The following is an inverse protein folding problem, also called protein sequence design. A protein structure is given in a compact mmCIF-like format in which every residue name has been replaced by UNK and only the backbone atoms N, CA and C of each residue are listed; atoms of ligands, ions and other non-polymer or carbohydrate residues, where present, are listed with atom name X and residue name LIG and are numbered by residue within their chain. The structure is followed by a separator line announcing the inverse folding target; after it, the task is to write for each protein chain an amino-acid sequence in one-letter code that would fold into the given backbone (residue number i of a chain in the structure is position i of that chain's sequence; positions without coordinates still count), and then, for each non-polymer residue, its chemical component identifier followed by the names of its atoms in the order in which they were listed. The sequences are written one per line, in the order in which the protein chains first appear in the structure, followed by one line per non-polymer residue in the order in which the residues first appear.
data_IF_585749671849
#
_entry.id   IF_585749671849
#
_cell.length_a   1.000
_cell.length_b   1.000
_cell.length_c   1.000
_cell.angle_alpha   90.00
_cell.angle_beta   90.00
_cell.angle_gamma   90.00
#
_symmetry.space_group_name_H-M   'P 1'
#
loop_
_entity.id
_entity.type
_entity.pdbx_description
1 polymer ?
#
# COMPACT_ATOMS: atom_id res chain seq x y z
N UNK A 1 -5.79 13.17 -3.83
CA UNK A 1 -5.89 12.65 -2.74
C UNK A 1 -4.97 11.30 -3.06
N UNK A 2 -3.95 10.97 -2.32
CA UNK A 2 -2.86 10.20 -2.81
C UNK A 2 -3.13 9.06 -1.82
N UNK A 3 -2.75 7.98 -2.51
CA UNK A 3 -2.73 6.79 -2.09
C UNK A 3 -1.57 5.94 -2.44
N UNK A 4 -0.77 5.52 -1.93
CA UNK A 4 -0.08 4.30 -2.27
C UNK A 4 -0.12 3.18 -1.88
N UNK A 5 -0.20 2.15 -2.48
CA UNK A 5 -0.73 0.53 -2.04
C UNK A 5 1.13 -0.08 -2.34
N UNK A 6 1.64 -1.01 -1.18
CA UNK A 6 2.15 -1.44 -1.46
C UNK A 6 2.43 -2.91 -2.79
N UNK A 7 3.56 -3.61 -3.12
CA UNK A 7 3.54 -4.70 -3.45
C UNK A 7 3.58 -6.21 -2.50
N UNK A 8 2.10 -6.44 -2.62
CA UNK A 8 2.08 -7.72 -2.15
C UNK A 8 2.00 -8.40 -2.60
N UNK A 9 1.96 -8.70 -4.20
CA UNK A 9 2.03 -9.74 -4.77
C UNK A 9 2.80 -10.09 -5.33
N UNK A 10 4.28 -9.29 -4.99
CA UNK A 10 5.89 -9.33 -5.48
C UNK A 10 6.13 -10.63 -5.83
N UNK A 11 5.64 -11.73 -5.29
CA UNK A 11 6.60 -12.76 -4.99
C UNK A 11 6.18 -14.19 -5.76
N UNK A 12 4.50 -13.66 -6.18
CA UNK A 12 3.50 -14.95 -6.72
C UNK A 12 2.65 -14.26 -8.19
N UNK A 13 3.78 -13.67 -9.57
CA UNK A 13 3.65 -13.12 -10.35
C UNK A 13 2.85 -14.01 -11.18
N UNK A 14 2.59 -15.12 -11.55
CA UNK A 14 1.57 -15.78 -12.29
C UNK A 14 0.20 -16.21 -11.41
N UNK A 15 0.65 -16.97 -10.19
CA UNK A 15 -0.76 -17.04 -9.10
C UNK A 15 -0.88 -16.26 -8.78
N UNK A 16 -1.54 -15.28 -8.61
CA UNK A 16 -2.30 -14.16 -7.51
C UNK A 16 -3.24 -15.14 -7.10
N UNK A 17 -3.05 -15.20 -6.04
CA UNK A 17 -3.78 -15.45 -5.09
C UNK A 17 -4.51 -14.40 -4.30
N UNK A 18 -5.47 -13.31 -4.45
CA UNK A 18 -5.73 -12.29 -4.38
C UNK A 18 -5.93 -12.57 -2.75
N UNK A 19 -5.07 -11.75 -1.65
CA UNK A 19 -5.95 -11.72 -0.42
C UNK A 19 -7.13 -11.36 -0.22
N UNK A 20 -7.69 -12.14 0.55
CA UNK A 20 -9.28 -11.74 0.94
C UNK A 20 -9.81 -10.35 1.22
N UNK A 21 -11.25 -10.58 0.45
CA UNK A 21 -11.28 -8.98 0.28
C UNK A 21 -10.45 -7.85 0.01
N UNK A 22 -9.20 -7.86 -0.85
CA UNK A 22 -8.85 -6.30 -1.47
C UNK A 22 -9.23 -6.13 -2.43
N UNK A 23 -10.05 -6.80 -3.40
CA UNK A 23 -10.68 -6.06 -4.60
C UNK A 23 -11.45 -5.01 -3.81
N UNK A 24 -12.69 -5.42 -3.42
CA UNK A 24 -13.71 -4.89 -2.87
C UNK A 24 -13.11 -3.85 -1.54
N UNK A 25 -12.39 -3.91 -0.90
CA UNK A 25 -11.54 -2.47 -0.28
C UNK A 25 -11.07 -1.73 -1.17
N UNK A 26 -10.38 -1.88 -2.34
CA UNK A 26 -9.50 -1.08 -3.03
C UNK A 26 -10.31 -0.48 -4.17
N UNK A 27 -11.34 -0.89 -4.64
CA UNK A 27 -12.53 -0.20 -5.32
C UNK A 27 -13.70 0.86 -4.67
N UNK A 28 -13.84 0.72 -3.00
CA UNK A 28 -14.59 1.18 -2.36
C UNK A 28 -13.36 2.86 -1.91
N UNK A 29 -11.93 2.44 -1.96
CA UNK A 29 -10.79 3.37 -1.09
C UNK A 29 -10.51 4.08 -2.32
N UNK A 30 -11.07 3.78 -3.80
CA UNK A 30 -11.02 4.36 -5.03
C UNK A 30 -11.31 5.69 -5.09
N UNK A 31 -12.58 5.59 -4.61
CA UNK A 31 -13.58 6.51 -4.94
C UNK A 31 -13.58 8.17 -3.72
N UNK A 32 -12.52 7.59 -2.93
CA UNK A 32 -11.74 8.77 -2.05
C UNK A 32 -10.83 9.38 -2.44
N UNK A 33 -10.03 8.39 -2.86
CA UNK A 33 -8.64 8.40 -2.90
C UNK A 33 -7.88 7.65 -4.17
N UNK A 34 -6.72 8.55 -4.52
CA UNK A 34 -6.15 7.80 -5.16
C UNK A 34 -5.38 6.48 -5.50
N UNK A 35 -5.52 5.20 -5.71
CA UNK A 35 -5.01 4.16 -5.19
C UNK A 35 -3.80 3.97 -6.38
N UNK A 36 -2.31 3.73 -6.18
CA UNK A 36 -1.22 3.17 -6.92
C UNK A 36 -0.65 1.68 -6.33
N UNK A 37 -0.49 0.93 -7.14
CA UNK A 37 0.55 -0.50 -7.03
C UNK A 37 1.63 0.17 -7.54
N UNK A 38 2.67 -0.10 -6.56
CA UNK A 38 4.09 -0.08 -6.27
C UNK A 38 4.85 -1.24 -6.02
N UNK A 39 5.32 -1.73 -6.96
CA UNK A 39 5.97 -3.19 -7.31
C UNK A 39 7.26 -2.98 -7.35
N UNK A 40 8.15 -4.43 -6.69
CA UNK A 40 9.49 -4.23 -6.57
C UNK A 40 9.94 -5.60 -8.11
N UNK A 41 9.37 -4.64 -9.13
CA UNK A 41 9.84 -5.34 -10.23
C UNK A 41 10.54 -5.37 -11.42
N UNK A 42 11.26 -6.01 -12.13
CA UNK A 42 12.14 -5.22 -13.36
C UNK A 42 10.89 -5.02 -14.16
N UNK A 43 11.30 -3.84 -14.86
CA UNK A 43 10.18 -3.03 -15.61
C UNK A 43 10.06 -3.80 -16.43
N UNK A 44 10.93 -4.34 -16.97
CA UNK A 44 9.75 -5.30 -18.35
C UNK A 44 9.32 -6.40 -17.95
N UNK A 45 9.18 -6.35 -16.64
CA UNK A 45 8.04 -7.82 -15.77
C UNK A 45 6.78 -6.72 -16.06
N UNK A 46 6.55 -5.24 -16.22
CA UNK A 46 5.30 -4.80 -15.41
C UNK A 46 3.91 -5.15 -16.22
N UNK A 47 4.41 -5.43 -17.71
CA UNK A 47 3.17 -5.61 -18.37
C UNK A 47 2.75 -6.68 -17.82
N UNK A 48 3.29 -8.17 -17.44
CA UNK A 48 2.77 -9.30 -16.66
C UNK A 48 2.07 -9.24 -15.33
N UNK A 49 2.70 -7.89 -14.41
CA UNK A 49 1.63 -7.47 -13.47
C UNK A 49 0.55 -6.89 -13.73
N UNK A 50 0.76 -5.33 -14.83
CA UNK A 50 -0.43 -5.09 -15.02
C UNK A 50 -2.00 -6.07 -15.45
N UNK A 51 -1.29 -7.11 -16.35
CA UNK A 51 -1.93 -8.08 -17.07
C UNK A 51 -2.38 -9.26 -15.93
N UNK A 52 -1.99 -9.56 -14.64
CA UNK A 52 -2.25 -10.59 -13.59
C UNK A 52 -3.04 -9.77 -12.88
N UNK A 53 -2.66 -8.66 -12.46
CA UNK A 53 -3.77 -7.52 -11.47
C UNK A 53 -5.49 -7.52 -12.47
N UNK A 54 -5.24 -7.49 -13.66
CA UNK A 54 -6.28 -6.86 -14.42
C UNK A 54 -7.32 -8.27 -14.74
N UNK A 55 -6.43 -9.30 -14.25
CA UNK A 55 -7.05 -10.95 -14.38
C UNK A 55 -8.30 -10.61 -13.67
N UNK A 56 -7.67 -10.36 -12.50
CA UNK A 56 -8.10 -9.99 -11.08
C UNK A 56 -9.12 -9.23 -10.66
N UNK A 57 -9.64 -8.40 -12.38
CA UNK A 57 -10.09 -7.18 -12.09
C UNK A 57 -9.78 -6.26 -11.12
N UNK A 58 -8.26 -5.47 -10.97
CA UNK A 58 -7.60 -4.87 -10.42
C UNK A 58 -7.00 -3.72 -11.19
N UNK A 59 -7.19 -2.53 -11.70
CA UNK A 59 -6.97 -1.88 -12.76
C UNK A 59 -6.91 -0.51 -12.20
N UNK A 60 -5.57 -0.57 -11.12
CA UNK A 60 -4.73 0.71 -10.90
C UNK A 60 -3.27 0.97 -11.42
N UNK A 61 -3.12 2.39 -11.07
CA UNK A 61 -1.41 2.40 -11.70
C UNK A 61 -0.68 1.75 -11.11
N UNK A 62 0.46 0.95 -12.12
CA UNK A 62 1.04 0.05 -11.46
C UNK A 62 2.56 0.99 -11.64
N UNK A 63 3.52 0.97 -10.88
CA UNK A 63 4.67 1.62 -10.87
C UNK A 63 6.04 0.54 -10.65
N UNK A 64 6.71 0.28 -11.28
CA UNK A 64 7.55 -0.67 -10.36
C UNK A 64 8.77 0.43 -10.01
N UNK A 65 10.04 -0.28 -9.71
CA UNK A 65 10.80 -0.15 -8.35
C UNK A 65 11.85 -1.26 -8.29
N UNK A 66 12.96 -0.68 -7.66
CA UNK A 66 13.87 -1.52 -7.16
C UNK A 66 14.71 -0.87 -6.19
N UNK A 67 15.04 -1.68 -5.36
CA UNK A 67 15.30 -1.50 -3.58
C UNK A 67 14.05 -0.77 -3.16
N UNK A 68 14.70 -0.12 -2.11
CA UNK A 68 13.55 0.66 -1.29
C UNK A 68 12.67 1.20 -1.41
N UNK A 69 11.51 1.41 -1.18
CA UNK A 69 10.20 1.86 -1.77
C UNK A 69 10.48 3.57 -1.51
N UNK A 70 11.33 3.94 -0.34
CA UNK A 70 10.97 5.34 0.37
C UNK A 70 11.33 6.07 -0.85
N UNK A 71 12.14 6.11 -1.70
CA UNK A 71 12.77 7.61 -2.63
C UNK A 71 11.38 7.17 -3.67
N UNK A 72 10.91 6.26 -4.26
CA UNK A 72 9.93 6.19 -4.97
C UNK A 72 8.25 6.32 -4.69
N UNK A 73 8.01 6.24 -3.40
CA UNK A 73 6.85 6.77 -2.72
C UNK A 73 7.13 8.22 -2.63
N UNK A 74 8.39 9.65 -1.98
CA UNK A 74 8.75 10.45 -1.69
C UNK A 74 8.33 11.14 -3.62
N UNK A 75 8.99 10.40 -4.43
CA UNK A 75 8.80 11.20 -6.16
C UNK A 75 7.09 11.38 -6.27
N UNK A 76 6.65 10.24 -5.87
CA UNK A 76 5.11 10.17 -6.48
C UNK A 76 4.61 10.95 -5.60
N UNK A 77 4.50 11.48 -4.48
CA UNK A 77 3.91 12.29 -3.66
C UNK A 77 4.70 13.86 -3.72
N UNK A 78 5.52 13.94 -4.59
CA UNK A 78 6.26 15.48 -5.11
C UNK A 78 5.08 16.45 -5.35
N UNK A 79 5.04 17.70 -4.84
CA UNK A 79 4.49 18.54 -4.87
C UNK A 79 3.18 18.37 -4.52
N UNK A 80 2.89 17.15 -3.56
CA UNK A 80 1.34 17.01 -3.27
C UNK A 80 1.47 17.24 -1.60
N UNK A 81 0.49 17.40 -1.76
CA UNK A 81 0.14 18.00 0.03
C UNK A 81 -1.16 17.40 0.63
N UNK A 82 -1.66 16.42 0.34
CA UNK A 82 -2.62 15.40 0.68
C UNK A 82 -2.01 14.19 1.25
N UNK A 83 -2.87 13.41 2.27
CA UNK A 83 -2.64 12.89 3.32
C UNK A 83 -2.63 11.72 2.67
N UNK A 84 -1.18 10.74 3.18
CA UNK A 84 -1.34 9.84 2.16
C UNK A 84 -0.87 8.28 3.07
N UNK A 85 -1.13 7.13 2.51
CA UNK A 85 -0.65 5.83 3.39
C UNK A 85 -0.33 5.00 2.10
N UNK A 86 0.80 4.34 3.20
CA UNK A 86 1.59 3.16 2.24
C UNK A 86 1.55 1.97 3.20
N UNK A 87 1.10 0.92 2.46
CA UNK A 87 0.75 -0.18 2.71
C UNK A 87 1.88 -1.58 2.70
N UNK A 88 2.57 -1.62 3.21
CA UNK A 88 3.77 -2.98 3.05
C UNK A 88 3.88 -4.29 3.70
N UNK A 89 4.31 -5.61 3.60
CA UNK A 89 4.49 -6.41 4.57
C UNK A 89 6.26 -6.43 5.03
N UNK A 90 6.76 -6.27 3.99
CA UNK A 90 8.36 -5.53 4.63
C UNK A 90 8.58 -4.47 5.54
N UNK A 91 9.39 -4.80 6.71
CA UNK A 91 10.00 -3.53 7.78
C UNK A 91 10.70 -2.73 6.80
N UNK A 92 11.38 -3.45 6.34
CA UNK A 92 12.45 -2.18 5.77
C UNK A 92 11.72 -1.34 4.68
N UNK A 93 10.79 -1.59 3.98
CA UNK A 93 10.02 -0.81 3.43
C UNK A 93 9.38 0.08 4.10
N UNK A 94 8.84 -0.22 5.00
CA UNK A 94 8.01 0.56 5.99
C UNK A 94 8.73 1.49 6.58
N UNK A 95 10.26 1.02 7.37
CA UNK A 95 11.39 2.47 7.63
C UNK A 95 11.53 3.39 6.35
N UNK A 96 11.49 2.73 4.98
CA UNK A 96 12.52 3.77 4.08
C UNK A 96 11.22 4.71 3.82
N UNK A 97 9.92 4.65 3.67
CA UNK A 97 8.92 5.08 3.08
C UNK A 97 8.84 6.50 4.87
N UNK A 98 8.87 5.58 5.73
CA UNK A 98 8.69 6.94 6.85
C UNK A 98 9.86 7.58 6.93
N UNK A 99 11.46 7.45 6.20
CA UNK A 99 12.21 8.76 6.49
C UNK A 99 12.27 9.39 5.38
N UNK A 100 11.80 8.74 4.29
CA UNK A 100 11.66 10.14 3.19
C UNK A 100 10.51 10.62 2.83
N UNK A 101 9.41 9.80 3.62
CA UNK A 101 8.19 10.47 3.33
C UNK A 101 7.68 10.36 4.90
N UNK A 102 7.96 11.75 5.91
CA UNK A 102 7.63 11.40 7.11
C UNK A 102 6.22 11.63 7.58
N UNK A 103 5.52 12.48 6.46
CA UNK A 103 4.14 12.44 6.75
C UNK A 103 2.85 11.91 5.88
N UNK A 104 3.56 10.39 5.51
CA UNK A 104 2.97 9.54 5.23
C UNK A 104 2.60 8.12 6.16
N UNK A 105 1.28 8.02 6.81
CA UNK A 105 1.14 6.45 7.31
C UNK A 105 1.49 5.79 6.53
N UNK A 106 1.88 4.89 7.92
CA UNK A 106 2.44 3.60 7.07
C UNK A 106 1.74 2.66 7.85
N UNK A 107 1.68 1.59 7.05
CA UNK A 107 0.64 1.01 7.60
C UNK A 107 1.20 -0.69 7.39
N UNK A 108 1.89 -1.38 8.65
CA UNK A 108 2.26 -2.89 8.38
C UNK A 108 1.32 -4.13 7.85
N UNK A 109 1.20 -4.53 6.88
CA UNK A 109 0.39 -5.30 6.87
C UNK A 109 0.75 -6.95 6.93
N UNK A 110 0.13 -7.54 7.07
CA UNK A 110 0.60 -9.18 6.99
C UNK A 110 -0.45 -9.64 7.40
N UNK A 111 -1.03 -10.77 6.08
CA UNK A 111 -2.17 -11.82 6.74
C UNK A 111 -1.91 -12.79 7.51
N UNK A 112 -0.96 -13.18 6.62
CA UNK A 112 -0.40 -15.00 7.10
C UNK A 112 -0.25 -14.58 8.70
N UNK A 113 -1.29 -15.82 9.43
CA UNK A 113 -1.05 -15.25 10.75
C UNK A 113 0.51 -16.32 11.28
N UNK A 114 1.14 -17.12 11.00
CA UNK A 114 2.37 -17.67 11.04
C UNK A 114 3.35 -16.28 10.38
N UNK A 115 3.42 -15.88 9.77
CA UNK A 115 4.21 -14.68 9.69
C UNK A 115 4.44 -13.89 10.62
N UNK A 116 2.60 -12.85 10.70
CA UNK A 116 2.45 -11.75 11.73
C UNK A 116 2.59 -12.29 12.72
N UNK A 117 2.57 -13.61 13.65
CA UNK A 117 3.23 -13.42 15.14
C UNK A 117 4.94 -13.74 15.04
N UNK A 118 5.56 -13.56 13.82
CA UNK A 118 6.65 -14.11 13.78
C UNK A 118 7.22 -12.53 13.61
N UNK A 119 6.93 -11.69 13.18
CA UNK A 119 7.45 -10.43 12.56
C UNK A 119 6.93 -9.44 13.22
N UNK A 120 7.52 -8.92 13.78
CA UNK A 120 7.22 -7.35 14.88
C UNK A 120 6.82 -6.29 14.14
N UNK A 121 6.13 -5.51 13.92
CA UNK A 121 6.14 -3.80 13.06
C UNK A 121 7.01 -3.34 13.69
N UNK A 122 7.74 -2.65 12.85
CA UNK A 122 8.91 -1.47 12.96
C UNK A 122 8.21 -0.14 13.67
N UNK A 123 9.08 0.31 14.28
CA UNK A 123 8.10 1.90 14.96
C UNK A 123 8.32 2.72 14.26
N UNK A 124 8.14 2.11 13.23
CA UNK A 124 8.19 3.12 11.87
C UNK A 124 6.52 2.92 11.56
N UNK A 125 5.89 2.30 11.34
CA UNK A 125 4.44 1.72 10.90
C UNK A 125 3.47 2.54 12.89
N UNK A 126 2.65 3.21 11.88
CA UNK A 126 1.66 3.41 12.57
C UNK A 126 0.76 2.66 13.33
N UNK A 127 0.75 1.62 12.62
CA UNK A 127 -0.50 0.54 13.19
C UNK A 127 0.04 -1.03 11.89
N UNK A 128 -0.08 -2.28 12.45
CA UNK A 128 0.16 -3.67 12.07
C UNK A 128 -1.47 -4.34 12.09
N UNK A 129 -1.66 -4.67 10.82
CA UNK A 129 -2.87 -5.39 10.11
C UNK A 129 -3.11 -6.26 9.54
N UNK A 130 -4.16 -7.09 9.51
CA UNK A 130 -3.82 -8.81 9.31
C UNK A 130 -5.33 -8.96 8.06
N UNK A 131 -6.24 -7.63 8.15
CA UNK A 131 -7.13 -7.78 7.13
C UNK A 131 -7.36 -6.60 6.43
N UNK A 132 -7.83 -6.78 5.15
CA UNK A 132 -8.26 -5.47 4.39
C UNK A 132 -9.66 -4.83 4.89
N UNK A 133 -10.48 -5.36 5.97
CA UNK A 133 -11.34 -4.00 6.02
C UNK A 133 -10.92 -3.80 7.09
N UNK A 134 -9.80 -4.29 7.80
CA UNK A 134 -9.33 -3.43 9.10
C UNK A 134 -8.40 -2.01 8.43
N UNK A 135 -7.65 -2.45 7.36
CA UNK A 135 -7.04 -1.24 6.82
C UNK A 135 -7.96 0.04 6.18
N UNK A 136 -9.46 -0.87 5.52
CA UNK A 136 -10.47 0.59 4.99
C UNK A 136 -10.63 0.88 6.48
N UNK A 137 -10.97 0.43 7.31
CA UNK A 137 -11.86 1.39 8.85
C UNK A 137 -10.62 2.15 9.24
N UNK A 138 -9.47 1.41 8.81
CA UNK A 138 -8.16 2.76 9.75
C UNK A 138 -8.00 3.58 9.04
N UNK A 139 -7.69 3.96 7.73
CA UNK A 139 -7.98 4.81 6.39
C UNK A 139 -9.26 5.39 6.57
N UNK A 140 -10.49 5.28 6.76
CA UNK A 140 -11.41 5.95 6.50
C UNK A 140 -11.70 6.71 8.03
N UNK A 141 -11.06 6.37 8.90
CA UNK A 141 -11.02 7.08 10.29
C UNK A 141 -10.38 8.11 10.58
N UNK A 142 -9.15 8.02 9.95
CA UNK A 142 -8.04 9.08 9.40
C UNK A 142 -8.31 10.24 8.83
N UNK A 143 -9.59 9.43 7.73
CA UNK A 143 -10.08 10.84 6.87
C UNK A 143 -10.64 11.52 7.66
N UNK A 144 -11.85 11.35 8.35
CA UNK A 144 -12.21 11.70 8.80
C UNK A 144 -12.04 12.61 10.03
N UNK A 145 -11.04 12.21 10.24
CA UNK A 145 -10.66 13.01 11.40
C UNK A 145 -9.96 14.53 11.27
N UNK A 146 -9.74 14.32 9.66
CA UNK A 146 -8.89 15.55 9.00
C UNK A 146 -10.35 16.52 8.80
N UNK A 147 -11.71 15.54 8.00
CA UNK A 147 -12.83 16.88 7.99
C UNK A 147 -13.41 17.19 9.55
N UNK A 148 -12.67 17.01 10.46
CA UNK A 148 -13.19 17.58 11.87
C UNK A 148 -12.24 18.33 11.99
N UNK A 149 -11.21 18.68 11.85
CA UNK A 149 -10.35 19.34 11.99
C UNK A 149 -10.53 20.86 11.39
N UNK A 150 -10.75 20.65 10.46
CA UNK A 150 -11.17 21.57 9.62
C UNK A 150 -12.65 22.52 9.38
N UNK A 151 -13.31 21.82 10.04
CA UNK A 151 -14.29 22.31 11.05
C UNK A 151 -14.18 23.67 11.87
#
# INVERSE_FOLDING_TARGET
MNKIMPDFFRSETENLQLVSNVKEVLERLSKFMQVVVLTNLPHKDKDKREKALKNNNIEFPVITNSGLKGPAVKKILENKNQKSFFIDDMPMNIDSVAKDSPKTICIHFIQDKRINKLMPAPKSAKIKLANWFDVENFILDNLKDDRNRNT
#
